data_IF_166039329747
#
_entry.id   IF_166039329747
#
_cell.length_a   1.000
_cell.length_b   1.000
_cell.length_c   1.000
_cell.angle_alpha   90.00
_cell.angle_beta   90.00
_cell.angle_gamma   90.00
#
_symmetry.space_group_name_H-M   'P 1'
#
loop_
_entity.id
_entity.type
_entity.pdbx_description
1 polymer ?
#
# COMPACT_ATOMS: atom_id res chain seq x y z
N UNK A 1 -6.73 -3.00 -11.70
CA UNK A 1 -5.59 -2.48 -11.54
C UNK A 1 -4.25 -2.08 -12.25
N UNK A 2 -4.27 -1.18 -12.44
CA UNK A 2 -3.30 -0.47 -13.59
C UNK A 2 -2.26 -1.30 -13.38
N UNK A 3 -1.48 -1.52 -14.71
CA UNK A 3 -0.51 -2.31 -14.71
C UNK A 3 0.97 -1.21 -14.18
N UNK A 4 1.86 -1.22 -13.76
CA UNK A 4 2.74 -0.70 -13.15
C UNK A 4 3.90 -1.53 -12.80
N UNK A 5 5.50 -0.95 -12.48
CA UNK A 5 6.42 -1.29 -12.37
C UNK A 5 7.48 -0.21 -11.70
N UNK A 6 7.17 -0.47 -10.16
CA UNK A 6 8.03 0.36 -9.51
C UNK A 6 9.69 -0.31 -8.88
N UNK A 7 10.25 0.50 -8.09
CA UNK A 7 10.97 -0.02 -7.64
C UNK A 7 11.14 0.32 -6.02
N UNK A 8 11.35 -1.34 -5.12
CA UNK A 8 11.45 -1.35 -3.72
C UNK A 8 12.83 -0.37 -2.72
N UNK A 9 13.07 -0.46 -1.90
CA UNK A 9 14.13 0.12 -1.54
C UNK A 9 15.48 -0.32 -1.21
N UNK A 10 15.44 -1.71 -1.96
CA UNK A 10 16.60 -1.98 -2.42
C UNK A 10 17.03 -1.86 -3.93
N UNK A 11 16.21 -1.03 -4.56
CA UNK A 11 16.59 -0.97 -6.02
C UNK A 11 16.03 -2.31 -6.54
N UNK A 12 15.00 -3.30 -6.26
CA UNK A 12 14.51 -4.61 -6.80
C UNK A 12 13.21 -4.16 -7.27
N UNK A 13 13.25 -4.04 -9.00
CA UNK A 13 11.86 -4.46 -9.41
C UNK A 13 10.70 -4.67 -8.82
N UNK A 14 9.31 -3.83 -8.63
CA UNK A 14 8.16 -4.72 -8.06
C UNK A 14 7.44 -4.35 -8.81
N UNK A 15 6.37 -5.25 -9.55
CA UNK A 15 5.46 -4.99 -10.63
C UNK A 15 3.74 -5.27 -10.00
N UNK A 16 3.01 -4.85 -10.23
CA UNK A 16 1.24 -4.88 -10.25
C UNK A 16 1.38 -6.48 -10.42
N UNK A 17 1.98 -7.37 -11.42
CA UNK A 17 1.82 -8.52 -11.30
C UNK A 17 2.37 -9.95 -10.69
N UNK A 18 3.45 -9.31 -10.10
CA UNK A 18 3.56 -9.79 -8.63
C UNK A 18 2.60 -10.58 -7.80
N UNK A 19 1.08 -9.51 -7.54
CA UNK A 19 -0.11 -9.67 -6.78
C UNK A 19 -1.52 -10.01 -7.46
N UNK A 20 -1.28 -10.59 -8.53
CA UNK A 20 -2.28 -11.75 -9.28
C UNK A 20 -2.92 -12.82 -8.11
N UNK A 21 -4.28 -12.57 -8.62
CA UNK A 21 -4.94 -13.30 -7.76
C UNK A 21 -4.59 -13.80 -5.80
N UNK A 22 -4.11 -11.77 -5.65
CA UNK A 22 -4.55 -11.94 -4.28
C UNK A 22 -4.99 -10.15 -4.06
N UNK A 23 -6.07 -10.49 -3.14
CA UNK A 23 -6.29 -9.74 -2.58
C UNK A 23 -5.38 -8.44 -2.27
N UNK A 24 -5.50 -7.07 -2.70
CA UNK A 24 -4.24 -5.74 -2.48
C UNK A 24 -4.61 -4.70 -1.49
N UNK A 25 -4.35 -4.30 -0.64
CA UNK A 25 -4.48 -2.88 -0.01
C UNK A 25 -3.38 -2.11 0.08
N UNK A 26 -3.32 -1.04 -1.32
CA UNK A 26 -2.49 -0.32 -1.59
C UNK A 26 -2.65 0.86 -0.88
N UNK A 27 -1.98 1.29 -0.06
CA UNK A 27 -1.64 2.38 0.38
C UNK A 27 -0.61 3.75 -0.05
N UNK A 28 -1.42 4.78 -0.68
CA UNK A 28 -0.52 5.78 -1.06
C UNK A 28 0.17 6.83 0.05
N UNK A 29 1.48 6.77 0.60
CA UNK A 29 1.78 7.29 1.94
C UNK A 29 2.96 8.23 1.91
N UNK A 30 3.51 9.01 3.17
CA UNK A 30 4.75 9.32 3.24
C UNK A 30 5.14 9.24 4.72
N UNK A 31 6.66 9.54 4.82
CA UNK A 31 6.95 9.36 6.53
C UNK A 31 6.33 11.09 6.95
N UNK A 32 6.41 11.50 6.55
CA UNK A 32 6.23 13.00 7.02
C UNK A 32 4.77 12.96 7.37
N UNK A 33 4.15 12.03 6.82
CA UNK A 33 2.43 12.19 7.08
C UNK A 33 1.60 11.69 8.27
N UNK A 34 1.44 12.61 9.27
CA UNK A 34 0.97 11.95 10.40
C UNK A 34 -0.71 11.05 10.50
N UNK A 35 -1.62 11.24 9.46
CA UNK A 35 -2.44 10.17 9.48
C UNK A 35 -2.00 8.87 8.52
N UNK A 36 -1.30 8.91 7.98
CA UNK A 36 -0.44 7.78 7.32
C UNK A 36 0.15 6.75 8.25
N UNK A 37 1.41 7.64 9.11
CA UNK A 37 1.99 6.94 10.22
C UNK A 37 0.73 6.67 11.16
N UNK A 38 -0.74 6.79 11.82
CA UNK A 38 -1.53 5.92 12.23
C UNK A 38 -2.25 4.81 11.51
N UNK A 39 -2.38 4.84 10.16
CA UNK A 39 -2.82 3.70 9.47
C UNK A 39 -1.77 2.63 9.65
N UNK A 40 -0.73 2.77 9.58
CA UNK A 40 0.63 1.70 9.54
C UNK A 40 0.64 0.65 10.32
N UNK A 41 0.40 0.81 11.75
CA UNK A 41 0.13 -0.29 12.77
C UNK A 41 -0.82 -1.45 12.50
N UNK A 42 -1.81 -0.67 12.21
CA UNK A 42 -2.79 -1.78 11.17
C UNK A 42 -2.95 -2.61 10.34
N UNK A 43 -1.84 -1.80 9.25
CA UNK A 43 -1.74 -2.54 7.63
C UNK A 43 -0.70 -3.92 8.49
N UNK A 44 0.07 -3.67 9.43
CA UNK A 44 1.02 -4.12 9.72
C UNK A 44 0.41 -5.78 10.51
N UNK A 45 -0.54 -5.48 10.92
CA UNK A 45 -1.62 -6.36 11.80
C UNK A 45 -2.08 -6.92 10.91
N UNK A 46 -2.66 -6.28 9.51
CA UNK A 46 -3.58 -7.06 8.70
C UNK A 46 -2.60 -7.84 7.58
N UNK A 47 -1.88 -7.23 7.47
CA UNK A 47 -0.64 -8.17 6.77
C UNK A 47 -0.12 -9.80 7.66
N UNK A 48 0.35 -9.69 8.69
CA UNK A 48 0.32 -10.86 9.88
C UNK A 48 -1.16 -11.48 9.61
N UNK A 49 -1.76 -11.33 9.76
CA UNK A 49 -3.13 -12.05 10.08
C UNK A 49 -3.80 -12.46 8.68
N UNK A 50 -3.74 -12.20 7.65
CA UNK A 50 -3.88 -12.25 6.66
C UNK A 50 -3.02 -12.63 5.13
N UNK A 51 -2.32 -12.47 5.69
CA UNK A 51 -0.88 -12.49 4.46
C UNK A 51 -0.94 -14.18 3.95
N UNK A 52 -1.06 -14.62 4.69
CA UNK A 52 -0.85 -16.46 4.52
C UNK A 52 -2.39 -16.72 3.55
N UNK A 53 -3.60 -16.25 3.58
CA UNK A 53 -4.48 -15.98 3.44
C UNK A 53 -5.05 -15.53 1.88
N UNK A 54 -3.85 -15.44 1.59
CA UNK A 54 -4.13 -14.16 0.28
C UNK A 54 -3.87 -12.80 0.06
N UNK A 55 -4.05 -12.11 1.20
CA UNK A 55 -3.63 -10.65 1.03
C UNK A 55 -2.45 -10.52 0.80
N UNK A 56 -2.23 -9.23 0.25
CA UNK A 56 -1.05 -8.04 0.18
C UNK A 56 -1.10 -6.58 0.67
N UNK A 57 -0.55 -6.65 1.39
CA UNK A 57 -0.60 -4.86 1.59
C UNK A 57 0.50 -4.13 0.67
N UNK A 58 -0.05 -3.30 -0.13
CA UNK A 58 1.55 -2.51 -0.67
C UNK A 58 1.73 -0.85 -0.32
N UNK A 59 2.99 -0.32 0.02
CA UNK A 59 2.95 1.09 0.43
C UNK A 59 3.58 1.21 -0.94
N UNK A 60 3.51 2.44 -1.53
CA UNK A 60 3.32 3.26 -2.38
C UNK A 60 4.28 4.75 -1.35
N UNK A 61 5.69 4.89 -1.42
CA UNK A 61 5.67 6.18 -0.43
C UNK A 61 5.71 7.63 -1.64
N UNK A 62 5.36 8.49 -1.37
CA UNK A 62 5.47 9.90 -2.31
C UNK A 62 6.59 10.43 -1.44
N UNK A 63 7.67 10.01 -0.86
CA UNK A 63 8.78 10.97 -0.22
C UNK A 63 9.69 11.23 -0.85
N UNK A 64 10.18 12.51 -1.38
CA UNK A 64 10.80 13.15 -2.20
C UNK A 64 12.39 12.79 -1.98
N UNK A 65 12.34 12.40 -0.62
CA UNK A 65 13.43 11.85 0.09
C UNK A 65 14.27 10.86 -0.30
N UNK A 66 13.03 9.70 -1.34
CA UNK A 66 13.48 8.54 -1.53
C UNK A 66 13.86 7.56 -0.95
N UNK A 67 14.34 6.45 -0.86
CA UNK A 67 14.84 5.42 -0.48
C UNK A 67 15.39 5.35 0.95
N UNK A 68 16.16 6.75 0.99
CA UNK A 68 17.42 6.69 1.61
C UNK A 68 16.43 7.70 3.03
N UNK A 69 15.17 8.15 2.94
CA UNK A 69 14.21 8.61 4.15
C UNK A 69 13.63 7.34 4.27
N UNK A 70 12.74 6.71 3.66
CA UNK A 70 12.14 5.53 3.68
C UNK A 70 12.45 4.28 4.38
N UNK A 71 13.67 3.81 3.99
CA UNK A 71 14.20 2.52 4.38
C UNK A 71 14.20 2.67 5.61
N UNK A 72 14.82 3.93 6.33
CA UNK A 72 15.22 3.92 8.17
C UNK A 72 13.62 3.73 8.49
N UNK A 73 12.77 4.26 7.86
CA UNK A 73 11.28 4.58 8.78
C UNK A 73 10.73 3.09 8.87
N UNK A 74 10.53 2.34 7.39
CA UNK A 74 10.07 1.41 7.35
C UNK A 74 10.78 0.04 8.17
N UNK A 75 12.18 -0.30 8.73
CA UNK A 75 13.16 -0.13 9.42
C UNK A 75 12.34 -0.25 10.78
N UNK A 76 12.38 1.13 11.35
CA UNK A 76 11.92 1.28 12.46
C UNK A 76 10.28 1.03 13.04
N UNK A 77 9.64 1.30 12.43
CA UNK A 77 8.11 1.59 12.77
C UNK A 77 7.97 -0.16 12.03
N UNK A 78 8.47 -1.23 11.62
CA UNK A 78 8.80 -2.91 11.84
C UNK A 78 7.55 -2.99 10.55
N UNK A 79 7.54 -2.22 9.44
CA UNK A 79 6.36 -2.41 8.09
C UNK A 79 7.29 -3.89 7.74
N UNK A 80 5.92 -4.67 7.42
CA UNK A 80 6.48 -6.28 7.31
C UNK A 80 6.02 -6.57 5.89
N UNK A 81 5.50 -5.38 4.82
CA UNK A 81 4.74 -5.41 3.60
C UNK A 81 5.34 -4.98 2.38
N UNK A 82 5.89 -5.44 1.53
CA UNK A 82 6.30 -4.54 0.02
C UNK A 82 6.01 -3.21 0.31
N UNK A 83 7.35 -2.60 -0.09
CA UNK A 83 7.41 -0.81 -0.25
C UNK A 83 8.16 -0.37 -1.05
N UNK A 84 6.95 0.24 -2.29
CA UNK A 84 7.61 0.60 -3.47
C UNK A 84 7.94 2.90 -3.16
N UNK A 85 8.59 3.09 -4.21
CA UNK A 85 9.10 4.15 -4.17
C UNK A 85 8.18 4.78 -5.37
N UNK A 86 7.24 5.91 -4.96
CA UNK A 86 5.92 5.73 -6.47
C UNK A 86 6.40 7.61 -7.25
N UNK A 87 5.85 7.21 -8.11
CA UNK A 87 6.27 8.27 -9.14
C UNK A 87 4.82 9.01 -10.16
N UNK A 88 5.21 9.42 -10.60
CA UNK A 88 3.24 10.45 -11.47
C UNK A 88 3.09 9.36 -12.18
N UNK A 89 3.68 8.40 -12.92
CA UNK A 89 2.79 7.35 -13.30
C UNK A 89 2.12 6.37 -12.46
N UNK A 90 2.26 5.79 -11.67
CA UNK A 90 1.23 5.22 -11.05
C UNK A 90 0.51 6.43 -10.22
N UNK A 91 0.44 7.58 -10.06
CA UNK A 91 -0.13 8.32 -8.99
C UNK A 91 -1.19 8.61 -10.50
N UNK A 92 -0.88 8.99 -11.27
CA UNK A 92 -2.02 9.34 -12.83
C UNK A 92 -2.97 7.70 -13.40
N UNK A 93 -2.01 6.63 -12.79
CA UNK A 93 -2.72 5.42 -13.04
C UNK A 93 -3.97 5.11 -12.35
N UNK A 94 -3.45 5.26 -11.06
CA UNK A 94 -4.92 5.16 -9.80
C UNK A 94 -5.91 6.41 -9.76
N UNK A 95 -5.83 7.15 -10.89
CA UNK A 95 -7.06 8.28 -11.18
C UNK A 95 -6.23 9.77 -10.42
N UNK A 96 -5.43 10.08 -10.03
CA UNK A 96 -4.75 11.35 -9.26
C UNK A 96 -4.68 10.68 -7.90
N UNK A 97 -3.79 11.17 -6.91
CA UNK A 97 -3.53 11.35 -5.60
C UNK A 97 -3.92 12.75 -5.16
N UNK A 98 -5.01 13.38 -4.64
CA UNK A 98 -4.70 14.67 -4.33
C UNK A 98 -4.64 15.24 -2.84
N UNK A 99 -4.50 13.77 -1.97
CA UNK A 99 -4.09 13.85 -0.97
C UNK A 99 -3.50 12.69 -0.40
N UNK A 100 -2.39 12.50 0.80
CA UNK A 100 -2.35 11.26 1.42
C UNK A 100 -2.75 11.37 3.00
N UNK A 101 -3.37 9.84 3.65
CA UNK A 101 -3.42 8.70 2.60
C UNK A 101 -4.42 8.90 1.82
N UNK A 102 -4.56 7.85 0.59
CA UNK A 102 -5.23 7.67 0.02
C UNK A 102 -5.09 6.37 -0.32
N UNK A 103 -5.95 5.53 -0.23
CA UNK A 103 -6.27 3.31 0.24
C UNK A 103 -6.86 2.84 -0.62
N UNK A 104 -6.46 2.29 -1.44
CA UNK A 104 -7.05 1.55 -2.49
C UNK A 104 -7.20 -0.20 -2.15
N UNK A 105 -8.51 -0.77 -1.90
CA UNK A 105 -8.68 -1.96 -1.90
C UNK A 105 -9.19 -2.64 -2.84
N UNK A 106 -8.25 -3.81 -3.32
CA UNK A 106 -8.48 -4.45 -5.03
C UNK A 106 -8.71 -5.63 -4.32
N UNK A 107 -9.71 -6.39 -5.43
CA UNK A 107 -10.04 -7.89 -5.40
C UNK A 107 -9.00 -8.90 -6.23
N UNK A 108 -9.24 -10.14 -6.23
CA UNK A 108 -8.30 -11.38 -6.55
C UNK A 108 -8.77 -10.97 -8.13
N UNK A 109 -9.83 -10.41 -8.73
CA UNK A 109 -9.62 -10.32 -10.24
C UNK A 109 -8.57 -8.79 -10.49
N UNK A 110 -8.11 -8.22 -9.57
CA UNK A 110 -7.22 -7.49 -9.63
C UNK A 110 -8.40 -5.77 -10.09
N UNK A 111 -9.54 -6.28 -9.35
CA UNK A 111 -10.04 -4.84 -9.34
C UNK A 111 -10.24 -4.20 -8.44
N UNK A 112 -10.07 -2.52 -8.54
CA UNK A 112 -9.96 -1.64 -7.13
C UNK A 112 -11.83 -1.64 -7.21
N UNK A 113 -12.55 -1.98 -6.04
CA UNK A 113 -13.21 -2.24 -5.61
C UNK A 113 -13.47 -1.18 -4.41
N UNK A 114 -12.55 -0.65 -3.68
CA UNK A 114 -13.04 1.15 -2.81
C UNK A 114 -11.76 1.47 -2.88
N UNK A 115 -11.86 2.86 -2.67
CA UNK A 115 -10.79 3.76 -3.00
C UNK A 115 -11.22 4.90 -1.33
N UNK A 116 -10.28 4.90 -0.25
CA UNK A 116 -10.78 5.44 0.73
C UNK A 116 -9.97 6.74 0.76
N UNK A 117 -9.88 8.11 1.13
CA UNK A 117 -8.62 9.28 1.28
C UNK A 117 -9.10 9.69 2.48
N UNK A 118 -7.79 10.00 3.30
CA UNK A 118 -7.45 10.16 4.40
C UNK A 118 -7.72 9.02 5.73
N UNK A 119 -7.45 9.30 6.78
CA UNK A 119 -7.25 8.22 7.77
C UNK A 119 -8.50 7.47 7.57
N UNK A 120 -8.48 5.58 7.66
CA UNK A 120 -9.48 4.98 7.69
C UNK A 120 -8.82 3.64 9.34
N UNK A 121 -10.32 3.58 9.58
CA UNK A 121 -10.03 2.37 10.85
C UNK A 121 -9.47 0.96 10.37
N UNK A 122 -8.51 0.34 10.55
CA UNK A 122 -7.64 -0.89 10.32
C UNK A 122 -9.54 -1.87 10.44
N UNK A 123 -10.06 -1.59 11.33
CA UNK A 123 -11.51 -2.46 11.07
C UNK A 123 -12.34 -2.47 9.96
N UNK A 124 -12.30 -1.29 9.36
CA UNK A 124 -13.08 -0.94 7.78
C UNK A 124 -12.33 -1.87 7.19
N UNK A 125 -10.93 -1.65 6.87
CA UNK A 125 -10.67 -2.42 5.77
C UNK A 125 -10.70 -4.12 6.01
N UNK A 126 -10.27 -4.21 7.05
CA UNK A 126 -10.63 -5.79 8.11
C UNK A 126 -12.01 -6.30 7.28
N UNK A 127 -13.13 -5.69 6.98
CA UNK A 127 -14.16 -6.00 7.18
C UNK A 127 -14.44 -6.29 5.13
N UNK A 128 -14.32 -5.37 4.75
CA UNK A 128 -13.71 -5.33 3.19
C UNK A 128 -12.83 -6.93 3.11
N UNK A 129 -11.62 -6.52 2.98
CA UNK A 129 -10.36 -7.69 2.98
C UNK A 129 -11.50 -9.07 3.44
N UNK A 130 -12.11 -9.23 4.35
CA UNK A 130 -12.41 -10.59 4.79
C UNK A 130 -13.66 -11.06 3.43
N UNK A 131 -14.28 -10.13 3.08
CA UNK A 131 -15.23 -10.18 1.97
C UNK A 131 -14.68 -10.87 0.88
N UNK A 132 -13.29 -10.53 0.48
CA UNK A 132 -12.48 -11.03 -0.65
C UNK A 132 -11.59 -12.03 -0.72
N UNK A 133 -11.25 -12.69 0.58
CA UNK A 133 -10.31 -13.71 0.83
C UNK A 133 -11.54 -14.67 1.00
#
# INVERSE_FOLDING_TARGET
MPSWELTDLQGHPVRSADFEGKVVLLDFWATWCPPCRKEIPGFIELQERYGEAGLVVVGVSLDEGGAAVVAPFVSKEGINYPVVMGDSTIVEAFGGIASIPTTFVINRDGQIVERHVGYVSQNRFEKSIKSLL
#
